data_IF_508967946140
#
_entry.id   IF_508967946140
#
_cell.length_a   1.000
_cell.length_b   1.000
_cell.length_c   1.000
_cell.angle_alpha   90.00
_cell.angle_beta   90.00
_cell.angle_gamma   90.00
#
_symmetry.space_group_name_H-M   'P 1'
#
loop_
_entity.id
_entity.type
_entity.pdbx_description
1 polymer ?
#
# COMPACT_ATOMS: atom_id res chain seq x y z
N UNK A 1 -27.78 -18.02 28.33
CA UNK A 1 -26.51 -18.22 28.11
C UNK A 1 -26.16 -18.05 26.59
N UNK A 2 -24.83 -17.15 26.63
CA UNK A 2 -25.38 -16.43 24.88
C UNK A 2 -23.03 -16.72 24.64
N UNK A 3 -23.74 -17.52 24.04
CA UNK A 3 -22.07 -18.43 23.28
C UNK A 3 -21.61 -16.97 22.51
N UNK A 4 -20.81 -16.45 22.40
CA UNK A 4 -20.09 -15.48 22.26
C UNK A 4 -19.53 -15.69 20.78
N UNK A 5 -20.31 -15.55 19.47
CA UNK A 5 -19.18 -15.91 18.37
C UNK A 5 -19.12 -14.48 17.30
N UNK A 6 -17.94 -13.84 18.29
CA UNK A 6 -17.34 -12.35 17.67
C UNK A 6 -16.21 -12.74 17.25
N UNK A 7 -15.19 -14.06 17.30
CA UNK A 7 -14.20 -13.72 16.63
C UNK A 7 -13.90 -13.98 15.33
N UNK A 8 -15.06 -14.30 14.70
CA UNK A 8 -14.38 -14.40 12.35
C UNK A 8 -14.71 -12.73 12.30
N UNK A 9 -15.16 -11.41 12.94
CA UNK A 9 -14.90 -10.30 12.33
C UNK A 9 -14.11 -9.11 13.08
N UNK A 10 -12.83 -9.82 13.96
CA UNK A 10 -11.74 -8.89 14.40
C UNK A 10 -10.44 -10.07 14.53
N UNK A 11 -9.48 -9.23 13.90
CA UNK A 11 -8.17 -9.36 14.18
C UNK A 11 -7.26 -8.17 15.27
N UNK A 12 -6.15 -8.86 15.89
CA UNK A 12 -5.71 -7.99 16.65
C UNK A 12 -4.33 -8.39 16.16
N UNK A 13 -3.52 -7.22 16.26
CA UNK A 13 -1.57 -7.07 15.37
C UNK A 13 -1.49 -6.30 16.41
N UNK A 14 -0.56 -6.28 17.41
CA UNK A 14 0.23 -5.63 17.72
C UNK A 14 -0.29 -3.82 18.67
N UNK A 15 -1.66 -4.66 19.33
CA UNK A 15 -2.31 -2.79 20.28
C UNK A 15 -2.99 -2.56 18.53
N UNK A 16 -3.34 -2.73 17.63
CA UNK A 16 -4.25 -2.51 16.69
C UNK A 16 -5.45 -3.45 16.26
N UNK A 17 -6.48 -2.88 16.27
CA UNK A 17 -7.90 -3.63 16.24
C UNK A 17 -8.48 -3.89 14.52
N UNK A 18 -8.51 -4.38 14.11
CA UNK A 18 -9.07 -4.48 12.47
C UNK A 18 -10.13 -4.99 12.81
N UNK A 19 -11.45 -4.68 12.27
CA UNK A 19 -12.45 -5.12 11.24
C UNK A 19 -13.07 -5.97 10.39
N UNK A 20 -13.42 -6.90 10.16
CA UNK A 20 -13.72 -7.50 8.86
C UNK A 20 -15.19 -6.79 8.40
N UNK A 21 -15.04 -5.81 7.70
CA UNK A 21 -16.46 -5.47 6.93
C UNK A 21 -16.09 -6.26 5.55
N UNK A 22 -17.32 -7.15 5.14
CA UNK A 22 -17.86 -7.61 4.18
C UNK A 22 -16.40 -7.85 3.13
N UNK A 23 -15.31 -8.45 4.11
CA UNK A 23 -14.53 -9.23 3.50
C UNK A 23 -13.46 -8.07 3.35
N UNK A 24 -13.19 -7.08 3.43
CA UNK A 24 -11.94 -6.10 3.53
C UNK A 24 -11.86 -5.53 5.16
N UNK A 25 -10.61 -5.29 5.57
CA UNK A 25 -9.97 -5.13 7.01
C UNK A 25 -9.93 -3.63 7.21
N UNK A 26 -10.90 -3.43 7.92
CA UNK A 26 -11.06 -1.81 8.69
C UNK A 26 -10.38 -1.37 9.93
N UNK A 27 -9.23 -0.62 9.43
CA UNK A 27 -8.64 -0.02 11.05
C UNK A 27 -8.58 1.40 10.96
N UNK A 28 -9.38 2.16 11.79
CA UNK A 28 -9.89 3.80 11.75
C UNK A 28 -10.72 3.94 10.44
N UNK A 29 -9.88 4.78 9.92
CA UNK A 29 -10.46 5.01 7.97
C UNK A 29 -9.70 4.46 7.07
N UNK A 30 -8.81 3.74 7.51
CA UNK A 30 -7.99 2.64 6.51
C UNK A 30 -8.60 1.21 6.01
N UNK A 31 -8.59 0.75 5.05
CA UNK A 31 -8.80 -0.03 4.80
C UNK A 31 -7.91 -1.30 3.86
N UNK A 32 -8.15 -2.71 4.02
CA UNK A 32 -7.33 -2.98 3.31
C UNK A 32 -7.51 -4.56 3.32
N UNK A 33 -6.81 -5.38 2.19
CA UNK A 33 -7.36 -6.43 1.53
C UNK A 33 -7.15 -7.94 2.77
N UNK A 34 -6.07 -7.68 3.24
CA UNK A 34 -5.11 -8.84 4.40
C UNK A 34 -4.99 -7.89 5.65
N UNK A 35 -4.34 -8.64 6.73
CA UNK A 35 -4.16 -8.31 7.89
C UNK A 35 -2.21 -9.01 8.10
N UNK A 36 -1.64 -7.85 8.71
CA UNK A 36 -0.37 -7.99 9.08
C UNK A 36 0.51 -9.55 9.00
N UNK A 37 -0.55 -10.20 9.85
CA UNK A 37 -0.17 -11.75 9.75
C UNK A 37 -0.56 -12.42 8.47
N UNK A 38 -0.86 -12.01 7.25
CA UNK A 38 -1.40 -12.27 6.60
C UNK A 38 -0.33 -12.23 5.16
N UNK A 39 0.66 -11.28 5.28
CA UNK A 39 1.94 -10.72 4.27
C UNK A 39 3.03 -10.93 4.98
N UNK A 40 4.51 -10.86 4.21
CA UNK A 40 6.08 -11.25 4.02
C UNK A 40 5.84 -9.96 4.76
N UNK A 41 6.30 -10.20 6.19
CA UNK A 41 7.11 -8.82 6.88
C UNK A 41 8.68 -8.26 5.82
N UNK A 42 8.10 -7.47 4.78
CA UNK A 42 9.16 -7.07 4.14
C UNK A 42 9.47 -5.76 4.18
N UNK A 43 10.45 -4.50 3.89
CA UNK A 43 10.64 -3.84 3.75
C UNK A 43 11.40 -2.72 5.03
N UNK A 44 12.22 -2.05 4.83
CA UNK A 44 13.08 -1.56 6.04
C UNK A 44 13.21 0.29 5.79
N UNK A 45 13.07 1.11 6.37
CA UNK A 45 13.52 2.86 6.44
C UNK A 45 12.65 3.12 5.81
N UNK A 46 11.70 3.11 5.73
CA UNK A 46 10.51 3.57 4.34
C UNK A 46 9.92 4.67 5.68
N UNK A 47 10.16 5.54 4.68
CA UNK A 47 9.36 7.05 5.57
C UNK A 47 7.78 6.99 6.34
N UNK A 48 7.66 7.18 7.44
CA UNK A 48 6.14 7.55 8.21
C UNK A 48 5.12 8.00 6.97
N UNK A 49 3.84 7.41 7.33
CA UNK A 49 2.77 8.45 6.61
C UNK A 49 3.02 9.87 6.62
N UNK A 50 3.19 10.65 7.46
CA UNK A 50 3.39 11.92 7.19
C UNK A 50 3.96 12.51 6.05
N UNK A 51 4.85 12.06 5.69
CA UNK A 51 5.35 12.33 4.32
C UNK A 51 4.81 12.27 3.25
N UNK A 52 3.80 11.73 3.21
CA UNK A 52 2.78 12.04 1.61
C UNK A 52 1.98 12.60 2.41
N UNK A 53 1.50 13.74 3.79
CA UNK A 53 0.56 14.33 4.22
C UNK A 53 0.36 15.88 2.97
N UNK A 54 -0.10 16.21 2.28
CA UNK A 54 -0.58 17.95 1.89
C UNK A 54 0.11 17.62 0.84
N UNK A 55 0.82 16.57 -0.06
CA UNK A 55 1.72 16.24 -1.05
C UNK A 55 1.42 15.98 -1.87
N UNK A 56 1.17 16.16 -3.25
CA UNK A 56 0.24 15.24 -4.51
C UNK A 56 1.56 13.95 -4.71
N UNK A 57 0.96 12.60 -4.66
CA UNK A 57 1.29 11.16 -4.88
C UNK A 57 1.31 11.12 -6.25
N UNK A 58 2.17 10.31 -6.85
CA UNK A 58 2.22 9.45 -8.06
C UNK A 58 2.56 7.95 -7.88
N UNK A 59 1.75 7.49 -8.63
CA UNK A 59 1.70 6.37 -9.04
C UNK A 59 1.77 5.28 -10.57
N UNK A 60 2.42 4.27 -10.42
CA UNK A 60 2.80 3.77 -11.62
C UNK A 60 2.13 2.61 -11.00
N UNK A 61 1.69 1.23 -11.87
CA UNK A 61 1.23 0.00 -11.57
C UNK A 61 1.11 -0.79 -12.58
N UNK A 62 1.56 -2.34 -12.25
CA UNK A 62 1.49 -3.25 -13.22
C UNK A 62 0.37 -3.94 -12.81
N UNK A 63 -0.40 -3.60 -11.78
CA UNK A 63 -1.13 -4.29 -10.54
C UNK A 63 -2.52 -3.48 -10.17
N UNK A 64 -3.78 -3.36 -10.74
CA UNK A 64 -4.75 -2.76 -10.73
C UNK A 64 -4.97 -2.42 -9.22
N UNK A 65 -5.06 -3.96 -8.34
CA UNK A 65 -5.39 -4.43 -6.72
C UNK A 65 -4.37 -3.58 -6.07
N UNK A 66 -3.00 -4.00 -6.24
CA UNK A 66 -2.05 -2.98 -5.69
C UNK A 66 -2.27 -1.56 -5.43
N UNK A 67 -2.44 -1.21 -6.78
CA UNK A 67 -3.26 0.56 -7.29
C UNK A 67 -4.10 0.93 -6.33
N UNK A 68 -4.91 0.10 -6.58
CA UNK A 68 -6.20 0.71 -5.27
C UNK A 68 -6.01 0.69 -4.22
N UNK A 69 -5.49 -0.31 -3.60
CA UNK A 69 -5.18 -0.43 -2.18
C UNK A 69 -4.00 1.08 -1.58
N UNK A 70 -3.01 1.16 -2.56
CA UNK A 70 -2.02 2.41 -1.79
C UNK A 70 -3.16 3.57 -2.20
N UNK A 71 -4.28 4.05 -3.60
CA UNK A 71 -5.14 5.10 -3.69
C UNK A 71 -6.24 5.32 -2.47
N UNK A 72 -6.98 4.22 -2.14
CA UNK A 72 -7.43 3.97 -0.99
C UNK A 72 -7.22 4.57 -0.04
N UNK A 73 -5.87 3.77 0.18
CA UNK A 73 -5.43 4.34 1.90
C UNK A 73 -4.82 5.90 2.00
N UNK A 74 -3.78 6.36 0.93
CA UNK A 74 -3.23 7.20 1.05
C UNK A 74 -3.91 8.30 0.52
N UNK A 75 -5.07 8.35 -0.47
CA UNK A 75 -6.00 8.94 -0.86
C UNK A 75 -6.45 10.49 -0.11
N UNK A 76 -6.94 9.88 1.26
CA UNK A 76 -6.81 10.50 2.81
C UNK A 76 -6.09 11.15 3.10
N UNK A 77 -5.05 11.00 2.75
CA UNK A 77 -3.48 11.28 3.39
C UNK A 77 -2.81 12.28 2.33
N UNK A 78 -2.48 12.41 1.47
CA UNK A 78 -2.04 13.16 0.25
C UNK A 78 -3.20 13.90 -0.22
N UNK A 79 -2.88 15.32 -0.65
CA UNK A 79 -3.66 16.04 -1.74
C UNK A 79 -3.72 15.76 -3.03
N UNK A 80 -3.49 15.30 -3.27
CA UNK A 80 -3.85 14.35 -4.63
C UNK A 80 -3.30 12.78 -4.83
N UNK A 81 -3.99 11.98 -5.20
CA UNK A 81 -3.39 10.63 -6.01
C UNK A 81 -3.82 10.69 -7.32
N UNK A 82 -2.29 10.58 -8.17
CA UNK A 82 -2.39 10.18 -10.01
C UNK A 82 -1.47 9.07 -10.51
N UNK A 83 -2.04 8.64 -10.87
CA UNK A 83 -1.55 8.10 -12.37
C UNK A 83 -0.58 8.40 -12.98
N UNK A 84 1.02 7.98 -13.14
CA UNK A 84 2.25 8.67 -13.56
C UNK A 84 2.91 7.37 -14.72
N UNK A 85 3.88 7.92 -15.23
CA UNK A 85 4.72 6.82 -16.12
C UNK A 85 5.79 6.92 -15.30
N UNK A 86 6.95 6.06 -15.30
CA UNK A 86 8.53 6.11 -15.13
C UNK A 86 8.80 6.65 -15.68
N UNK A 87 9.75 7.62 -16.03
CA UNK A 87 10.42 8.19 -17.03
C UNK A 87 11.11 7.20 -17.53
N UNK A 88 11.22 7.34 -19.20
CA UNK A 88 12.12 6.50 -19.86
C UNK A 88 11.43 4.71 -20.15
N UNK A 89 10.30 4.80 -19.21
CA UNK A 89 9.76 3.48 -19.74
C UNK A 89 8.69 3.67 -20.40
N UNK A 90 7.76 2.96 -21.22
CA UNK A 90 6.82 2.14 -22.14
C UNK A 90 5.43 2.49 -21.46
N UNK A 91 4.57 3.44 -21.44
CA UNK A 91 3.31 4.06 -20.46
C UNK A 91 2.13 3.52 -21.38
N UNK A 92 1.47 2.50 -20.71
CA UNK A 92 0.07 2.60 -21.46
C UNK A 92 -0.88 3.15 -21.66
N UNK A 93 -0.23 4.66 -21.72
CA UNK A 93 -1.48 5.96 -21.61
C UNK A 93 -0.61 6.99 -21.65
N UNK A 94 -1.46 8.40 -21.52
CA UNK A 94 -1.03 9.63 -21.86
C UNK A 94 -0.94 10.45 -20.38
N UNK A 95 0.03 9.59 -19.66
CA UNK A 95 0.27 9.72 -18.25
C UNK A 95 1.15 10.98 -18.22
N UNK A 96 1.48 11.94 -17.01
CA UNK A 96 2.72 12.69 -17.04
C UNK A 96 3.80 12.22 -16.63
N UNK A 97 4.69 12.00 -16.90
CA UNK A 97 6.62 11.52 -16.75
C UNK A 97 7.01 11.64 -15.53
N UNK A 98 7.25 10.83 -14.03
CA UNK A 98 7.27 11.35 -13.13
C UNK A 98 9.22 10.34 -12.61
N UNK A 99 9.78 11.28 -11.85
CA UNK A 99 11.33 11.09 -11.23
C UNK A 99 10.74 10.71 -9.93
N UNK A 100 11.89 10.17 -9.23
CA UNK A 100 12.10 10.16 -7.53
C UNK A 100 12.22 11.61 -6.75
N UNK A 101 12.57 12.89 -7.77
CA UNK A 101 12.00 13.71 -7.06
C UNK A 101 11.22 14.14 -7.08
N UNK A 102 9.72 13.66 -7.51
CA UNK A 102 8.20 13.99 -6.73
C UNK A 102 8.25 12.38 -5.77
N UNK A 103 7.25 12.83 -4.49
CA UNK A 103 6.84 11.83 -4.21
C UNK A 103 5.98 10.61 -5.42
N UNK A 104 6.43 9.81 -5.57
CA UNK A 104 6.18 8.32 -6.63
C UNK A 104 6.72 6.89 -5.72
N UNK A 105 5.52 6.03 -5.76
CA UNK A 105 4.98 4.71 -5.57
C UNK A 105 4.98 3.82 -6.82
N UNK A 106 6.15 2.69 -7.65
CA UNK A 106 6.28 2.35 -8.26
C UNK A 106 6.22 0.68 -8.07
N UNK A 107 5.24 0.66 -8.60
CA UNK A 107 4.56 -1.14 -8.06
C UNK A 107 4.87 -1.95 -9.92
N UNK A 108 5.83 -3.10 -9.48
CA UNK A 108 5.89 -3.46 -10.82
C UNK A 108 6.20 -5.48 -10.20
N UNK A 109 5.33 -5.86 -11.45
CA UNK A 109 6.02 -7.77 -11.98
C UNK A 109 7.16 -7.92 -11.80
N UNK A 110 7.70 -8.38 -10.74
CA UNK A 110 9.51 -9.12 -10.73
C UNK A 110 9.12 -10.67 -9.85
N UNK A 111 10.18 -11.37 -10.21
CA UNK A 111 10.45 -12.39 -9.46
C UNK A 111 11.15 -12.95 -8.16
N UNK A 112 11.18 -11.39 -8.13
CA UNK A 112 11.56 -11.49 -6.19
C UNK A 112 10.87 -10.00 -5.67
N UNK A 113 10.24 -10.67 -4.52
CA UNK A 113 9.21 -9.68 -3.82
C UNK A 113 10.57 -8.68 -2.92
N UNK A 114 10.26 -7.51 -3.04
CA UNK A 114 10.74 -6.41 -2.87
C UNK A 114 9.83 -5.32 -1.98
N UNK A 115 10.17 -4.13 -1.53
CA UNK A 115 9.20 -2.81 -0.84
C UNK A 115 10.88 -2.25 -0.41
N UNK A 116 11.50 -1.06 -1.38
CA UNK A 116 12.49 -0.29 -1.53
C UNK A 116 12.23 1.07 -1.31
N UNK A 117 12.26 1.90 -0.54
CA UNK A 117 12.26 3.33 -0.47
C UNK A 117 13.86 4.04 -0.86
N UNK A 118 13.89 4.47 -2.33
CA UNK A 118 15.00 5.72 -2.86
C UNK A 118 14.77 6.67 -2.74
N UNK A 119 14.96 8.00 -1.81
CA UNK A 119 14.75 9.57 -1.89
C UNK A 119 12.90 9.70 -1.72
N UNK A 120 12.00 10.13 -2.95
CA UNK A 120 10.76 9.97 -2.98
C UNK A 120 10.06 9.01 -3.58
N UNK A 121 10.88 7.41 -4.18
CA UNK A 121 10.71 6.71 -4.40
C UNK A 121 10.07 5.44 -3.80
N UNK A 122 9.14 5.12 -3.67
CA UNK A 122 8.63 3.50 -3.11
C UNK A 122 8.92 2.49 -4.54
N UNK A 123 9.64 1.71 -4.14
CA UNK A 123 9.56 0.29 -4.96
C UNK A 123 8.82 -0.68 -4.60
N UNK A 124 7.57 -0.98 -5.03
CA UNK A 124 6.89 -2.23 -4.31
C UNK A 124 6.76 -3.78 -5.57
N UNK A 125 7.79 -4.81 -5.53
CA UNK A 125 8.11 -5.34 -6.59
C UNK A 125 7.66 -7.17 -6.51
N UNK A 126 6.75 -7.81 -6.46
CA UNK A 126 6.72 -9.15 -6.77
C UNK A 126 5.73 -10.30 -7.71
N UNK A 127 5.88 -10.76 -7.25
CA UNK A 127 4.80 -11.74 -8.26
C UNK A 127 3.81 -11.17 -7.92
N UNK A 128 3.07 -10.86 -9.66
CA UNK A 128 1.56 -10.72 -9.64
C UNK A 128 0.67 -10.53 -8.63
N UNK A 129 0.34 -11.78 -8.00
CA UNK A 129 -0.42 -12.59 -7.11
C UNK A 129 -0.14 -11.61 -6.16
N UNK A 130 1.04 -11.52 -5.47
CA UNK A 130 1.24 -10.87 -4.45
C UNK A 130 1.41 -9.52 -4.40
N UNK A 131 1.70 -8.79 -5.40
CA UNK A 131 1.90 -7.09 -5.49
C UNK A 131 0.74 -6.66 -3.93
N UNK A 132 -0.99 -7.08 -4.06
CA UNK A 132 -1.37 -6.31 -3.36
C UNK A 132 -1.21 -6.76 -1.78
N UNK A 133 -0.73 -7.96 -1.55
CA UNK A 133 -0.68 -8.13 -0.23
C UNK A 133 0.91 -7.32 0.03
N UNK A 134 1.75 -7.09 -0.75
CA UNK A 134 2.64 -6.50 -0.52
C UNK A 134 2.56 -4.69 -0.76
N UNK A 135 1.28 -4.25 -1.05
CA UNK A 135 1.00 -3.40 -0.79
C UNK A 135 0.03 -2.82 0.70
N UNK A 136 -0.44 -3.71 0.85
CA UNK A 136 -0.88 -4.01 2.54
C UNK A 136 0.09 -3.77 3.10
N UNK A 137 1.55 -4.56 3.05
CA UNK A 137 2.34 -4.85 3.87
C UNK A 137 3.34 -3.02 3.91
N UNK A 138 3.15 -2.00 2.72
CA UNK A 138 4.00 -1.10 2.76
C UNK A 138 2.77 0.26 3.67
N UNK A 139 1.56 -0.32 3.41
CA UNK A 139 0.82 0.46 4.73
C UNK A 139 0.94 0.45 5.68
N UNK A 140 1.10 -0.95 6.44
CA UNK A 140 0.97 -1.25 7.85
C UNK A 140 2.63 -0.57 7.82
N UNK A 141 3.72 -0.75 7.17
CA UNK A 141 4.75 -0.33 7.78
C UNK A 141 4.65 1.52 8.28
N UNK A 142 4.39 2.21 6.86
CA UNK A 142 4.52 3.52 6.92
C UNK A 142 3.50 3.97 8.14
N UNK A 143 2.21 3.11 8.55
CA UNK A 143 1.57 3.52 9.35
C UNK A 143 2.26 3.00 11.08
N UNK A 144 3.04 2.74 10.86
CA UNK A 144 3.75 2.17 12.13
C UNK A 144 3.41 0.87 12.20
N UNK A 145 2.70 -0.07 12.01
CA UNK A 145 1.94 -1.23 12.68
C UNK A 145 2.81 -2.31 12.09
N UNK A 146 3.66 -2.62 12.88
CA UNK A 146 4.85 -3.29 12.99
C UNK A 146 5.05 -4.30 14.00
#
# INVERSE_FOLDING_TARGET
>A
MGDNQDSENKANYNGFEFVNQNGLWVLGSFVFKNVPQQVEDIGTGLKDINSYQGRPLYIYSENDGAEIEISVNLGQVAQRVQKACLEKEECPGNFPEKTCEDNFIIIKESNNSMILQEDNCVYIQGLKEELTGLADQFLFKILGIR
#
